data_IF_476213993202
#
_entry.id   IF_476213993202
#
_cell.length_a   1.000
_cell.length_b   1.000
_cell.length_c   1.000
_cell.angle_alpha   90.00
_cell.angle_beta   90.00
_cell.angle_gamma   90.00
#
_symmetry.space_group_name_H-M   'P 1'
#
loop_
_entity.id
_entity.type
_entity.pdbx_description
1 polymer ?
#
# COMPACT_ATOMS: atom_id res chain seq x y z
N UNK A 1 0.46 -17.98 -12.52
CA UNK A 1 1.84 -18.10 -12.51
C UNK A 1 2.07 -17.14 -11.50
N UNK A 2 1.29 -17.20 -10.29
CA UNK A 2 1.25 -16.06 -9.13
C UNK A 2 2.46 -16.63 -8.54
N UNK A 3 3.37 -17.84 -8.26
CA UNK A 3 4.09 -18.26 -7.17
C UNK A 3 5.76 -17.79 -6.93
N UNK A 4 5.78 -16.90 -8.02
CA UNK A 4 7.61 -16.38 -8.04
C UNK A 4 7.28 -15.15 -7.28
N UNK A 5 6.75 -14.31 -7.62
CA UNK A 5 6.41 -12.76 -7.72
C UNK A 5 5.65 -12.67 -6.02
N UNK A 6 4.75 -13.45 -5.62
CA UNK A 6 4.12 -13.28 -4.32
C UNK A 6 5.87 -14.06 -3.39
N UNK A 7 6.59 -14.85 -3.76
CA UNK A 7 7.54 -15.12 -3.18
C UNK A 7 8.42 -14.10 -2.50
N UNK A 8 8.82 -13.48 -3.88
CA UNK A 8 9.52 -12.67 -3.86
C UNK A 8 9.31 -11.15 -2.88
N UNK A 9 8.01 -11.04 -2.48
CA UNK A 9 7.47 -9.65 -1.43
C UNK A 9 7.66 -10.38 -0.10
N UNK A 10 7.23 -11.85 0.07
CA UNK A 10 7.61 -12.21 1.52
C UNK A 10 8.69 -12.34 1.55
N UNK A 11 9.69 -12.90 1.05
CA UNK A 11 11.26 -12.24 1.07
C UNK A 11 11.62 -10.97 1.59
N UNK A 12 11.07 -10.28 1.15
CA UNK A 12 11.60 -9.12 1.04
C UNK A 12 11.11 -8.60 2.63
N UNK A 13 9.90 -8.87 3.23
CA UNK A 13 9.16 -8.63 4.12
C UNK A 13 9.73 -9.13 5.29
N UNK A 14 10.43 -10.54 5.33
CA UNK A 14 11.32 -11.07 6.33
C UNK A 14 12.81 -10.42 6.53
N UNK A 15 13.39 -9.99 5.15
CA UNK A 15 14.80 -8.85 5.35
C UNK A 15 13.97 -7.55 5.98
N UNK A 16 12.97 -7.20 5.78
CA UNK A 16 12.79 -5.52 6.34
C UNK A 16 12.72 -6.09 7.95
N UNK A 17 12.08 -7.16 8.48
CA UNK A 17 11.57 -7.20 9.85
C UNK A 17 13.09 -8.08 10.46
N UNK A 18 13.89 -8.49 9.42
CA UNK A 18 15.30 -8.88 10.27
C UNK A 18 16.26 -8.00 10.54
N UNK A 19 16.01 -6.80 10.23
CA UNK A 19 16.66 -5.39 10.43
C UNK A 19 17.08 -4.93 11.50
N UNK A 20 17.95 -4.70 11.86
CA UNK A 20 18.20 -4.41 13.35
C UNK A 20 17.82 -2.85 13.80
N UNK A 21 17.00 -2.23 12.50
CA UNK A 21 16.86 -1.09 12.44
C UNK A 21 14.90 -1.13 13.21
N UNK A 22 14.72 -0.13 14.30
CA UNK A 22 13.30 -0.04 14.69
C UNK A 22 12.07 0.23 13.86
N UNK A 23 11.59 -0.73 13.45
CA UNK A 23 10.35 -0.85 12.52
C UNK A 23 8.93 -0.04 12.87
N UNK A 24 9.21 1.42 12.50
CA UNK A 24 7.71 1.90 12.44
C UNK A 24 6.99 1.20 11.74
N UNK A 25 5.33 0.86 11.94
CA UNK A 25 4.41 0.94 11.34
C UNK A 25 4.33 1.74 10.03
N UNK A 26 3.81 2.74 9.94
CA UNK A 26 4.49 3.49 9.27
C UNK A 26 5.09 3.66 8.39
N UNK A 27 6.40 2.99 8.70
CA UNK A 27 7.55 3.47 7.84
C UNK A 27 7.43 2.13 7.25
N UNK A 28 7.09 0.82 7.58
CA UNK A 28 6.93 -0.44 6.92
C UNK A 28 6.05 -0.59 6.37
N UNK A 29 4.94 0.24 6.85
CA UNK A 29 3.64 -0.44 5.22
C UNK A 29 4.23 1.00 4.56
N UNK A 30 5.16 2.27 4.22
CA UNK A 30 5.44 2.70 3.39
C UNK A 30 6.86 2.28 2.51
N UNK A 31 7.39 1.57 3.29
CA UNK A 31 8.18 0.74 2.27
C UNK A 31 7.65 -0.45 1.41
N UNK A 32 6.26 -1.56 2.48
CA UNK A 32 5.64 -2.38 1.46
C UNK A 32 4.84 -1.58 0.56
N UNK A 33 4.54 -0.34 0.20
CA UNK A 33 3.78 0.39 -0.33
C UNK A 33 4.45 0.43 -1.77
N UNK A 34 5.95 0.97 -1.75
CA UNK A 34 6.59 1.72 -2.71
C UNK A 34 6.71 -0.09 -3.51
N UNK A 35 6.98 -0.95 -2.99
CA UNK A 35 7.49 -1.98 -3.29
C UNK A 35 6.55 -2.78 -4.19
N UNK A 36 5.13 -2.46 -3.78
CA UNK A 36 3.91 -3.16 -4.67
C UNK A 36 3.88 -2.36 -5.96
N UNK A 37 4.27 -1.02 -5.93
CA UNK A 37 4.48 -0.41 -7.35
C UNK A 37 5.36 -1.54 -8.30
N UNK A 38 6.54 -2.05 -7.68
CA UNK A 38 7.48 -3.11 -8.29
C UNK A 38 7.19 -4.43 -9.16
N UNK A 39 5.92 -4.73 -7.97
CA UNK A 39 5.39 -6.17 -8.44
C UNK A 39 4.07 -6.07 -9.08
N UNK A 40 3.65 -4.71 -9.86
CA UNK A 40 2.56 -4.26 -10.59
C UNK A 40 0.90 -4.25 -9.71
N UNK A 41 1.55 -4.87 -7.89
CA UNK A 41 -0.11 -4.95 -7.85
C UNK A 41 -0.77 -3.29 -7.54
N UNK A 42 -2.12 -3.26 -7.79
CA UNK A 42 -2.63 -2.19 -7.67
C UNK A 42 -3.41 -2.68 -6.42
N UNK A 43 -3.20 -1.42 -5.46
CA UNK A 43 -4.27 -1.45 -3.92
C UNK A 43 -5.51 -1.98 -3.89
N UNK A 44 -6.37 -1.90 -5.19
CA UNK A 44 -7.69 -2.71 -5.19
C UNK A 44 -7.50 -3.85 -5.69
N UNK A 45 -6.07 -4.52 -6.51
CA UNK A 45 -6.17 -5.88 -6.32
C UNK A 45 -5.69 -6.61 -4.59
N UNK A 46 -5.13 -5.81 -4.19
CA UNK A 46 -4.53 -5.88 -3.04
C UNK A 46 -5.75 -6.25 -1.33
N UNK A 47 -7.04 -5.68 -1.88
CA UNK A 47 -8.14 -5.31 -0.81
C UNK A 47 -7.93 -4.81 0.33
N UNK A 48 -7.26 -3.79 0.60
CA UNK A 48 -6.21 -3.63 1.41
C UNK A 48 -6.90 -1.82 1.94
N UNK A 49 -7.97 -1.24 1.41
CA UNK A 49 -7.93 -0.09 1.40
C UNK A 49 -8.37 0.81 2.97
N UNK A 50 -9.17 -0.12 3.55
CA UNK A 50 -9.35 0.26 4.87
C UNK A 50 -7.77 0.68 5.76
N UNK A 51 -6.75 -0.35 5.46
CA UNK A 51 -5.92 -0.60 6.40
C UNK A 51 -4.76 0.71 6.07
N UNK A 52 -4.78 0.65 4.57
CA UNK A 52 -4.16 2.10 3.65
C UNK A 52 -4.40 3.56 4.65
N UNK A 53 -6.24 3.24 4.77
CA UNK A 53 -6.66 4.51 5.14
C UNK A 53 -5.66 5.10 6.76
N UNK A 54 -6.09 3.95 7.39
CA UNK A 54 -5.24 4.11 8.69
C UNK A 54 -3.96 4.00 8.95
N UNK A 55 -3.22 3.46 8.00
CA UNK A 55 -2.18 4.09 7.86
C UNK A 55 -1.63 5.51 6.98
N UNK A 56 -2.29 6.31 6.30
CA UNK A 56 -2.19 7.34 5.94
C UNK A 56 -1.99 7.09 4.32
N UNK A 57 -2.06 6.27 3.46
CA UNK A 57 -1.51 5.84 2.82
C UNK A 57 -2.19 6.01 1.58
N UNK A 58 -4.02 6.10 2.01
CA UNK A 58 -4.89 6.35 1.60
C UNK A 58 -6.21 7.18 1.72
N UNK A 59 -6.73 7.68 0.83
CA UNK A 59 -8.13 8.31 2.05
C UNK A 59 -9.19 8.59 1.07
N UNK A 60 -10.71 8.55 1.77
CA UNK A 60 -12.08 8.59 0.70
C UNK A 60 -11.90 10.53 -0.09
N UNK A 61 -11.81 10.68 -0.70
CA UNK A 61 -12.03 11.63 -1.53
C UNK A 61 -13.20 11.72 -1.92
N UNK A 62 -13.64 12.59 -3.16
CA UNK A 62 -14.56 12.81 -4.22
C UNK A 62 -13.65 12.44 -5.86
N UNK A 63 -14.47 11.54 -6.42
CA UNK A 63 -13.28 11.71 -7.64
C UNK A 63 -13.63 13.04 -8.59
N UNK A 64 -13.10 14.20 -8.92
CA UNK A 64 -12.95 14.45 -9.32
C UNK A 64 -13.75 14.50 -11.25
N UNK A 65 -13.60 13.30 -11.86
CA UNK A 65 -13.93 12.44 -13.01
C UNK A 65 -15.51 11.96 -13.12
N UNK A 66 -15.88 12.10 -11.91
CA UNK A 66 -17.27 10.82 -11.59
C UNK A 66 -17.76 11.50 -9.75
N UNK A 67 -18.15 12.91 -10.01
CA UNK A 67 -18.64 13.38 -8.71
C UNK A 67 -19.84 12.94 -8.18
N UNK A 68 -21.12 12.41 -9.06
CA UNK A 68 -22.32 11.95 -8.45
C UNK A 68 -22.16 10.78 -8.02
N UNK A 69 -21.37 9.89 -8.14
CA UNK A 69 -21.13 8.70 -7.53
C UNK A 69 -20.62 8.73 -6.25
N UNK A 70 -19.87 9.63 -5.51
CA UNK A 70 -20.15 9.82 -4.60
C UNK A 70 -18.65 9.50 -3.59
N UNK A 71 -17.96 9.27 -3.06
CA UNK A 71 -16.32 8.82 -2.34
C UNK A 71 -16.32 7.72 -3.01
N UNK A 72 -14.72 8.22 -4.11
CA UNK A 72 -13.95 7.34 -4.06
C UNK A 72 -12.27 7.68 -3.10
N UNK A 73 -11.61 5.94 -3.16
CA UNK A 73 -10.45 5.91 -2.63
C UNK A 73 -9.21 6.68 -3.30
N UNK A 74 -8.81 8.20 -3.14
CA UNK A 74 -7.54 8.24 -3.44
C UNK A 74 -5.78 7.58 -2.71
N UNK A 75 -5.65 6.75 -3.66
CA UNK A 75 -4.49 6.27 -3.02
C UNK A 75 -2.87 7.08 -3.34
N UNK A 76 -2.44 7.28 -2.22
CA UNK A 76 -1.08 7.65 -2.23
C UNK A 76 -1.27 8.06 -0.76
N UNK A 77 0.56 8.00 -0.33
CA UNK A 77 0.99 9.01 1.00
C UNK A 77 0.07 10.36 1.10
N UNK A 78 -0.35 10.76 2.10
CA UNK A 78 -0.78 12.27 2.46
C UNK A 78 0.56 12.94 2.55
N UNK A 79 1.13 13.73 1.34
CA UNK A 79 1.42 15.31 1.53
C UNK A 79 1.42 16.04 2.30
N UNK A 80 1.94 16.27 3.51
CA UNK A 80 1.15 17.04 4.20
C UNK A 80 2.53 18.25 3.43
#
# INVERSE_FOLDING_TARGET
>A
MADRTSAAIFGDIFNMLASDEPIDKKQMALKVWEMSGEYDFTPYQMYCDDALIELGLARKGVDPECPEDGFAIQYGPKND
#
